data_IF_640098275346
#
_entry.id   IF_640098275346
#
_cell.length_a   1.000
_cell.length_b   1.000
_cell.length_c   1.000
_cell.angle_alpha   90.00
_cell.angle_beta   90.00
_cell.angle_gamma   90.00
#
_symmetry.space_group_name_H-M   'P 1'
#
loop_
_entity.id
_entity.type
_entity.pdbx_description
1 polymer ?
#
# COMPACT_ATOMS: atom_id res chain seq x y z
N UNK A 1 -13.29 -10.01 24.41
CA UNK A 1 -12.36 -9.03 23.25
C UNK A 1 -12.61 -9.79 21.68
N UNK A 2 -12.76 -11.19 21.71
CA UNK A 2 -13.09 -11.63 20.22
C UNK A 2 -14.30 -11.06 19.82
N UNK A 3 -15.04 -10.64 19.32
CA UNK A 3 -16.24 -10.15 19.18
C UNK A 3 -15.72 -8.59 18.49
N UNK A 4 -15.46 -7.73 19.02
CA UNK A 4 -14.97 -6.73 18.85
C UNK A 4 -13.80 -6.60 17.50
N UNK A 5 -12.97 -7.58 17.37
CA UNK A 5 -11.70 -7.94 16.59
C UNK A 5 -12.31 -8.56 15.46
N UNK A 6 -13.51 -9.24 15.23
CA UNK A 6 -14.01 -10.11 14.18
C UNK A 6 -14.69 -8.83 13.59
N UNK A 7 -16.02 -7.81 14.35
CA UNK A 7 -16.54 -6.70 13.68
C UNK A 7 -15.57 -6.17 12.71
N UNK A 8 -14.59 -5.96 13.56
CA UNK A 8 -13.65 -4.43 12.48
C UNK A 8 -13.14 -5.35 11.87
N UNK A 9 -12.89 -6.64 11.49
CA UNK A 9 -12.53 -7.25 10.78
C UNK A 9 -13.26 -6.85 9.58
N UNK A 10 -14.54 -7.69 9.56
CA UNK A 10 -15.44 -7.67 9.14
C UNK A 10 -16.12 -6.14 7.98
N UNK A 11 -16.19 -5.34 8.38
CA UNK A 11 -16.26 -4.15 8.31
C UNK A 11 -14.69 -3.55 7.54
N UNK A 12 -13.59 -3.92 7.62
CA UNK A 12 -12.61 -4.12 6.56
C UNK A 12 -12.90 -4.61 5.51
N UNK A 13 -13.34 -5.42 5.09
CA UNK A 13 -13.55 -6.53 4.57
C UNK A 13 -14.43 -6.45 3.67
N UNK A 14 -15.65 -6.31 3.97
CA UNK A 14 -17.06 -5.86 3.60
C UNK A 14 -16.79 -5.24 2.27
N UNK A 15 -15.56 -4.69 1.60
CA UNK A 15 -15.59 -4.04 0.35
C UNK A 15 -14.32 -4.37 -0.15
N UNK A 16 -14.54 -5.27 -0.54
CA UNK A 16 -13.31 -6.13 -1.23
C UNK A 16 -12.85 -5.18 -2.64
N UNK A 17 -14.10 -4.45 -3.20
CA UNK A 17 -13.61 -3.45 -4.53
C UNK A 17 -12.63 -2.80 -4.00
N UNK A 18 -13.03 -1.95 -2.69
CA UNK A 18 -12.01 -0.25 -2.25
C UNK A 18 -10.96 -0.80 -1.85
N UNK A 19 -10.81 -2.10 -0.91
CA UNK A 19 -9.39 -2.40 -0.73
C UNK A 19 -8.52 -2.76 -1.94
N UNK A 20 -9.16 -3.48 -3.19
CA UNK A 20 -8.33 -3.48 -4.39
C UNK A 20 -8.18 -2.15 -5.04
N UNK A 21 -9.17 -0.90 -5.00
CA UNK A 21 -8.79 0.13 -5.09
C UNK A 21 -7.48 0.91 -4.39
N UNK A 22 -7.50 1.20 -3.90
CA UNK A 22 -6.42 1.27 -2.63
C UNK A 22 -5.40 0.55 -2.80
N UNK A 23 -5.16 -0.56 -2.99
CA UNK A 23 -3.94 -1.32 -2.50
C UNK A 23 -3.39 -0.55 -4.31
N UNK A 24 -4.40 -0.51 -5.86
CA UNK A 24 -3.71 0.16 -6.74
C UNK A 24 -3.59 1.15 -6.74
N UNK A 25 -4.29 2.03 -6.34
CA UNK A 25 -4.48 3.36 -6.37
C UNK A 25 -2.61 3.54 -5.48
N UNK A 26 -2.14 3.17 -4.57
CA UNK A 26 -0.80 2.66 -3.93
C UNK A 26 0.37 2.67 -5.06
N UNK A 27 -0.23 1.45 -5.17
CA UNK A 27 0.61 0.79 -6.54
C UNK A 27 1.32 1.90 -7.30
N UNK A 28 0.35 2.27 -7.64
CA UNK A 28 0.50 3.65 -9.15
C UNK A 28 1.64 4.71 -8.28
N UNK A 29 0.99 5.46 -7.08
CA UNK A 29 1.77 6.30 -5.99
C UNK A 29 3.29 5.72 -6.25
N UNK A 30 3.28 4.24 -5.50
CA UNK A 30 4.88 3.62 -5.30
C UNK A 30 5.68 3.70 -6.31
N UNK A 31 4.98 3.22 -8.47
CA UNK A 31 5.55 3.20 -9.22
C UNK A 31 5.97 4.46 -9.61
N UNK A 32 5.49 5.48 -9.18
CA UNK A 32 5.80 6.79 -9.88
C UNK A 32 6.91 7.34 -9.23
N UNK A 33 7.03 6.79 -7.73
CA UNK A 33 8.16 7.10 -7.09
C UNK A 33 8.99 6.83 -8.20
N UNK A 34 9.27 5.20 -8.06
CA UNK A 34 10.16 4.65 -8.20
C UNK A 34 10.69 5.25 -9.75
N UNK A 35 9.71 5.26 -10.43
CA UNK A 35 10.03 5.70 -11.96
C UNK A 35 11.41 7.42 -11.75
N UNK A 36 10.62 8.39 -10.91
CA UNK A 36 11.40 9.54 -10.60
C UNK A 36 12.60 9.05 -10.00
N UNK A 37 12.84 8.21 -8.80
CA UNK A 37 14.50 7.93 -8.23
C UNK A 37 15.43 7.42 -9.61
N UNK A 38 14.47 6.76 -10.50
CA UNK A 38 15.19 6.12 -11.48
C UNK A 38 15.85 6.98 -12.70
N UNK A 39 14.83 7.91 -13.09
CA UNK A 39 14.91 8.83 -14.17
C UNK A 39 16.06 9.82 -13.69
N UNK A 40 16.02 9.92 -12.31
CA UNK A 40 16.88 11.22 -11.79
C UNK A 40 18.23 10.91 -11.52
N UNK A 41 18.43 9.34 -11.41
CA UNK A 41 19.70 8.96 -11.47
C UNK A 41 20.13 8.69 -12.49
N UNK A 42 19.27 8.38 -13.94
CA UNK A 42 20.02 8.55 -15.32
C UNK A 42 19.66 9.66 -16.18
N UNK A 43 19.49 10.69 -15.86
CA UNK A 43 19.17 11.68 -16.63
C UNK A 43 19.83 13.24 -16.40
N UNK A 44 20.12 13.18 -14.71
CA UNK A 44 20.31 14.68 -13.40
C UNK A 44 22.06 13.91 -13.39
N UNK A 45 22.98 15.11 -13.70
CA UNK A 45 24.20 14.85 -13.51
C UNK A 45 24.44 14.88 -12.16
N UNK A 46 25.59 14.33 -11.24
CA UNK A 46 25.54 14.13 -9.66
C UNK A 46 25.76 15.36 -9.13
N UNK A 47 24.67 15.88 -8.02
CA UNK A 47 24.51 17.54 -8.02
C UNK A 47 23.34 17.36 -6.73
N UNK A 48 23.24 17.95 -5.88
CA UNK A 48 22.43 18.25 -4.27
C UNK A 48 21.02 18.42 -5.02
N UNK A 49 21.03 18.36 -5.83
CA UNK A 49 19.44 18.97 -6.78
C UNK A 49 18.64 17.55 -7.13
N UNK A 50 19.55 16.46 -8.02
CA UNK A 50 19.39 14.97 -8.06
C UNK A 50 19.11 14.46 -6.34
N UNK A 51 19.99 14.53 -5.68
CA UNK A 51 19.46 13.87 -4.51
C UNK A 51 18.38 14.31 -4.07
N UNK A 52 17.92 15.95 -3.67
CA UNK A 52 16.75 16.65 -3.16
C UNK A 52 15.39 15.83 -4.35
N UNK A 53 15.47 15.58 -5.56
CA UNK A 53 14.64 14.77 -6.23
C UNK A 53 14.69 13.47 -6.20
N UNK A 54 16.16 12.65 -5.81
CA UNK A 54 15.62 11.46 -5.44
C UNK A 54 15.24 11.02 -3.97
N UNK A 55 15.13 11.97 -3.33
CA UNK A 55 14.41 12.06 -1.51
C UNK A 55 12.65 12.28 -1.72
N UNK A 56 12.68 13.36 -2.84
CA UNK A 56 10.77 13.26 -3.18
C UNK A 56 10.22 11.94 -4.04
N UNK A 57 11.02 11.30 -4.87
CA UNK A 57 10.69 10.17 -5.45
C UNK A 57 10.84 8.97 -3.88
N UNK A 58 11.54 9.20 -3.26
CA UNK A 58 11.66 8.19 -1.76
C UNK A 58 10.77 8.58 -0.95
N UNK A 59 10.01 9.68 -0.70
CA UNK A 59 8.82 9.84 -0.10
C UNK A 59 7.55 9.30 -0.32
N UNK A 60 7.24 9.44 -2.10
CA UNK A 60 6.30 8.69 -2.81
C UNK A 60 6.30 7.09 -3.01
N UNK A 61 7.19 6.76 -2.72
CA UNK A 61 7.62 5.22 -2.46
C UNK A 61 7.11 4.71 -1.29
N UNK A 62 7.69 5.44 -0.06
CA UNK A 62 7.08 4.98 1.42
C UNK A 62 5.45 5.47 1.07
N UNK A 63 4.99 6.52 0.96
CA UNK A 63 3.34 7.13 0.71
C UNK A 63 2.84 5.89 0.50
N UNK A 64 3.19 5.53 -1.08
CA UNK A 64 2.47 4.58 -2.35
C UNK A 64 2.54 3.24 -1.03
N UNK A 65 3.69 2.68 -0.94
CA UNK A 65 4.08 1.64 -0.22
C UNK A 65 2.70 1.49 1.20
N UNK A 66 3.21 2.48 2.11
CA UNK A 66 2.07 1.93 3.36
C UNK A 66 0.62 1.80 2.63
N UNK A 67 0.45 3.00 1.71
CA UNK A 67 -1.10 3.14 1.34
C UNK A 67 -1.40 1.42 0.44
N UNK A 68 -1.04 1.57 -0.57
CA UNK A 68 -1.10 0.09 -0.90
C UNK A 68 -0.81 -1.40 0.01
N UNK A 69 0.19 -1.14 0.69
CA UNK A 69 -0.07 -2.67 2.17
C UNK A 69 -1.35 -2.41 2.85
N UNK A 70 -2.21 -1.26 3.10
CA UNK A 70 -2.82 -0.93 3.77
C UNK A 70 -4.29 -1.89 3.34
N UNK A 71 -4.53 -1.73 1.62
CA UNK A 71 -5.48 -1.94 0.61
C UNK A 71 -5.09 -3.89 0.69
N UNK A 72 -3.71 -3.91 0.62
CA UNK A 72 -3.48 -5.61 0.35
C UNK A 72 -3.67 -6.54 1.71
N UNK A 73 -3.65 -5.47 2.88
CA UNK A 73 -3.89 -6.59 4.38
C UNK A 73 -5.24 -6.62 4.43
N UNK A 74 -6.17 -5.32 3.96
CA UNK A 74 -7.75 -6.17 3.91
C UNK A 74 -8.50 -6.45 2.84
N UNK A 75 -7.47 -7.18 1.58
CA UNK A 75 -7.79 -8.18 0.38
C UNK A 75 -7.83 -9.46 0.72
N UNK A 76 -6.04 -9.25 1.70
CA UNK A 76 -5.85 -10.83 1.79
C UNK A 76 -5.65 -11.33 3.35
N UNK A 77 -4.93 -10.55 3.88
CA UNK A 77 -4.43 -11.11 5.40
C UNK A 77 -5.61 -10.68 6.02
N UNK A 78 -6.69 -9.98 6.30
CA UNK A 78 -8.23 -9.86 6.96
C UNK A 78 -9.25 -11.11 6.73
N UNK A 79 -9.07 -11.38 5.23
CA UNK A 79 -10.09 -12.45 5.50
C UNK A 79 -9.32 -13.67 5.43
N UNK A 80 -8.31 -14.11 5.37
CA UNK A 80 -7.79 -15.37 5.88
C UNK A 80 -7.80 -15.05 7.38
N UNK A 81 -7.51 -14.32 7.73
CA UNK A 81 -7.89 -14.13 9.93
C UNK A 81 -9.45 -14.13 10.17
N UNK A 82 -10.40 -13.47 9.48
CA UNK A 82 -11.48 -14.16 9.07
C UNK A 82 -11.79 -15.27 9.35
N UNK A 83 -11.93 -16.13 8.06
CA UNK A 83 -11.80 -17.63 7.51
C UNK A 83 -11.51 -18.46 8.70
N UNK A 84 -9.79 -18.07 9.17
CA UNK A 84 -9.65 -19.03 10.63
C UNK A 84 -10.20 -18.54 12.09
N UNK A 85 -10.70 -17.40 12.33
CA UNK A 85 -11.44 -16.90 13.04
C UNK A 85 -12.72 -17.63 13.67
N UNK A 86 -13.59 -17.60 12.42
CA UNK A 86 -14.99 -18.07 12.02
C UNK A 86 -14.97 -19.10 10.93
N UNK A 87 -14.55 -19.83 11.20
CA UNK A 87 -15.05 -21.63 9.79
C UNK A 87 -16.47 -21.39 10.02
N UNK A 88 -16.85 -21.13 9.08
CA UNK A 88 -18.17 -21.29 8.88
C UNK A 88 -18.85 -23.03 8.18
N UNK A 89 -19.64 -23.48 9.17
CA UNK A 89 -19.77 -24.95 8.71
C UNK A 89 -20.13 -25.42 7.11
#
# INVERSE_FOLDING_TARGET
MRPVLVEWLRRRTESPRQALKQFTTGGFIFCAGMMIIVFTDKLVAPSMTQEAISLFGLLLIVAGGLYALGGYLALSVFRVLLFILEPRP
#
